data_IF_905656203822
#
_entry.id   IF_905656203822
#
_cell.length_a   1.000
_cell.length_b   1.000
_cell.length_c   1.000
_cell.angle_alpha   90.00
_cell.angle_beta   90.00
_cell.angle_gamma   90.00
#
_symmetry.space_group_name_H-M   'P 1'
#
loop_
_entity.id
_entity.type
_entity.pdbx_description
1 polymer ?
#
# COMPACT_ATOMS: atom_id res chain seq x y z
N UNK A 1 -20.36 -5.24 10.06
CA UNK A 1 -18.92 -4.64 10.60
C UNK A 1 -17.99 -5.37 11.22
N UNK A 2 -16.98 -5.83 10.11
CA UNK A 2 -16.13 -6.68 10.99
C UNK A 2 -15.28 -6.15 11.95
N UNK A 3 -14.67 -6.15 13.45
CA UNK A 3 -14.00 -5.92 14.29
C UNK A 3 -12.27 -5.28 13.51
N UNK A 4 -12.16 -4.50 13.55
CA UNK A 4 -11.20 -3.96 13.01
C UNK A 4 -10.16 -4.66 14.39
N UNK A 5 -9.37 -5.01 14.28
CA UNK A 5 -7.77 -5.30 14.70
C UNK A 5 -6.82 -4.34 15.18
N UNK A 6 -6.86 -3.71 16.09
CA UNK A 6 -5.02 -2.91 16.39
C UNK A 6 -4.13 -3.76 16.80
N UNK A 7 -3.09 -3.73 15.65
CA UNK A 7 -1.84 -4.61 16.09
C UNK A 7 -0.91 -3.54 16.22
N UNK A 8 -0.21 -3.10 17.36
CA UNK A 8 1.10 -2.35 17.51
C UNK A 8 2.35 -3.08 17.66
N UNK A 9 3.20 -2.62 16.79
CA UNK A 9 4.63 -3.63 16.89
C UNK A 9 5.78 -2.71 17.46
N UNK A 10 6.54 -2.34 18.24
CA UNK A 10 7.80 -2.11 18.46
C UNK A 10 9.09 -2.79 18.14
N UNK A 11 9.81 -2.28 16.99
CA UNK A 11 10.51 -3.06 16.17
C UNK A 11 11.94 -1.86 16.19
N UNK A 12 13.18 -1.83 15.05
CA UNK A 12 14.54 -1.21 14.76
C UNK A 12 14.36 -1.41 13.48
N UNK A 13 14.02 -2.69 12.60
CA UNK A 13 13.93 -3.13 11.17
C UNK A 13 12.41 -2.92 10.97
N UNK A 14 12.24 -1.63 10.30
CA UNK A 14 11.22 -1.32 9.82
C UNK A 14 10.93 -2.16 8.19
N UNK A 15 12.31 -2.08 7.48
CA UNK A 15 12.26 -2.94 6.22
C UNK A 15 11.54 -4.10 6.52
N UNK A 16 11.76 -4.53 7.46
CA UNK A 16 11.47 -5.70 7.25
C UNK A 16 9.83 -6.17 7.16
N UNK A 17 8.71 -5.46 7.02
CA UNK A 17 7.22 -4.89 6.62
C UNK A 17 7.56 -4.39 5.41
N UNK A 18 8.45 -4.05 4.80
CA UNK A 18 8.39 -3.55 3.54
C UNK A 18 7.52 -4.69 2.20
N UNK A 19 6.95 -6.12 2.92
CA UNK A 19 6.88 -7.28 2.25
C UNK A 19 5.04 -6.72 2.51
N UNK A 20 4.74 -6.39 3.16
CA UNK A 20 3.32 -5.62 3.37
C UNK A 20 2.48 -4.95 2.44
N UNK A 21 3.79 -4.05 2.03
CA UNK A 21 3.17 -3.36 0.65
C UNK A 21 3.05 -3.66 -0.40
N UNK A 22 3.45 -5.03 -0.66
CA UNK A 22 3.69 -5.50 -2.11
C UNK A 22 2.65 -6.74 -2.15
N UNK A 23 2.28 -6.68 -1.04
CA UNK A 23 0.90 -7.50 -1.02
C UNK A 23 -0.14 -6.74 -1.20
N UNK A 24 0.06 -5.25 -0.38
CA UNK A 24 -0.91 -4.49 -0.35
C UNK A 24 -1.58 -3.89 0.68
N UNK A 25 -1.95 -2.85 0.66
CA UNK A 25 -2.72 -2.42 2.02
C UNK A 25 -4.05 -1.93 1.77
N UNK A 26 -4.78 -1.90 2.38
CA UNK A 26 -6.21 -0.66 1.90
C UNK A 26 -6.27 0.40 1.99
N UNK A 27 -6.10 0.90 1.09
CA UNK A 27 -6.51 2.45 0.83
C UNK A 27 -7.93 3.01 1.38
N UNK A 28 -8.10 4.23 1.29
CA UNK A 28 -9.47 4.82 1.28
C UNK A 28 -9.62 5.68 0.72
N UNK A 29 -10.22 6.32 -0.10
CA UNK A 29 -10.80 7.85 -1.07
C UNK A 29 -11.86 8.06 -0.87
N UNK A 30 -12.47 9.17 -1.19
CA UNK A 30 -13.44 10.13 -1.76
C UNK A 30 -14.05 9.05 -3.13
N UNK A 31 -15.12 8.46 -3.03
CA UNK A 31 -15.50 8.37 -4.35
C UNK A 31 -15.25 9.52 -5.74
N UNK A 32 -15.03 9.37 -6.95
CA UNK A 32 -14.34 10.27 -8.33
C UNK A 32 -13.17 11.11 -7.48
N UNK A 33 -12.44 10.43 -6.44
CA UNK A 33 -10.65 11.33 -6.31
C UNK A 33 -9.99 10.86 -7.59
N UNK A 34 -9.20 12.02 -7.44
CA UNK A 34 -8.31 11.22 -8.80
C UNK A 34 -6.94 10.42 -7.96
N UNK A 35 -6.22 9.47 -8.78
CA UNK A 35 -4.66 9.34 -8.14
C UNK A 35 -4.48 10.27 -7.22
N UNK A 36 -3.75 11.67 -8.24
CA UNK A 36 -3.36 12.92 -7.78
C UNK A 36 -4.07 13.27 -6.71
N UNK A 37 -4.87 13.55 -5.98
CA UNK A 37 -5.79 14.76 -4.93
C UNK A 37 -5.71 13.05 -3.80
N UNK A 38 -5.41 11.73 -4.54
CA UNK A 38 -5.46 10.84 -2.87
C UNK A 38 -3.97 10.94 -2.74
N UNK A 39 -3.12 11.03 -3.61
CA UNK A 39 -1.44 11.30 -2.72
C UNK A 39 -0.92 12.58 -2.24
N UNK A 40 -1.91 13.74 -3.27
CA UNK A 40 -1.15 14.59 -2.56
C UNK A 40 -2.04 15.12 -1.28
N UNK A 41 -3.16 15.19 -0.84
CA UNK A 41 -3.95 15.40 -0.40
C UNK A 41 -4.44 14.52 1.16
N UNK A 42 -4.21 13.28 0.69
CA UNK A 42 -4.85 12.32 1.88
C UNK A 42 -3.53 11.70 2.48
N UNK A 43 -2.42 11.30 1.13
CA UNK A 43 -1.30 10.74 1.44
C UNK A 43 -0.24 11.68 2.35
N UNK A 44 -0.57 13.06 1.50
CA UNK A 44 0.12 14.44 1.82
C UNK A 44 1.79 13.94 1.09
N UNK A 45 1.86 13.86 0.00
CA UNK A 45 2.94 13.64 -0.84
C UNK A 45 3.22 14.94 -2.08
N UNK A 46 4.01 15.21 -1.34
CA UNK A 46 4.40 16.50 -2.52
C UNK A 46 4.39 16.27 -3.56
N UNK A 47 4.07 17.29 -4.40
CA UNK A 47 3.62 17.17 -5.91
C UNK A 47 5.55 16.98 -6.94
N UNK A 48 6.31 17.20 -6.30
CA UNK A 48 7.59 16.97 -6.74
C UNK A 48 7.99 15.71 -6.49
N UNK A 49 8.04 14.60 -5.47
CA UNK A 49 7.86 13.27 -5.25
C UNK A 49 6.75 13.16 -6.48
N UNK A 50 5.44 12.95 -6.47
CA UNK A 50 4.53 12.54 -7.21
C UNK A 50 4.97 12.71 -8.81
N UNK A 51 5.81 13.57 -9.02
CA UNK A 51 6.48 13.93 -10.80
C UNK A 51 7.72 13.36 -10.86
N UNK A 52 8.59 13.30 -9.55
CA UNK A 52 9.89 13.15 -10.28
C UNK A 52 10.20 11.62 -9.41
N UNK A 53 9.67 10.98 -8.48
CA UNK A 53 10.37 9.75 -7.70
C UNK A 53 9.58 8.45 -8.13
N UNK A 54 7.44 8.80 -8.37
CA UNK A 54 6.80 7.85 -8.79
C UNK A 54 6.88 7.63 -10.07
N UNK A 55 7.48 7.19 -11.17
CA UNK A 55 7.84 6.62 -12.78
C UNK A 55 6.56 6.08 -12.99
N UNK A 56 6.18 4.73 -12.41
CA UNK A 56 5.54 3.90 -12.60
C UNK A 56 3.89 3.54 -11.51
N UNK A 57 2.95 3.90 -12.37
CA UNK A 57 1.92 3.81 -11.51
C UNK A 57 0.86 2.51 -12.46
N UNK A 58 0.17 1.79 -11.76
CA UNK A 58 -0.86 1.07 -12.38
C UNK A 58 -1.79 0.96 -11.64
N UNK A 59 -2.92 1.56 -12.05
CA UNK A 59 -4.09 1.17 -11.84
C UNK A 59 -5.05 -0.47 -12.28
N UNK A 60 -5.56 -1.48 -11.46
CA UNK A 60 -6.02 -2.76 -11.66
C UNK A 60 -5.38 -3.29 -12.72
N UNK A 61 -3.86 -3.33 -12.71
CA UNK A 61 -2.84 -3.67 -13.65
C UNK A 61 -2.44 -2.99 -14.99
N UNK A 62 -3.18 -1.83 -15.11
CA UNK A 62 -3.23 -1.43 -16.51
C UNK A 62 -2.30 0.06 -16.38
N UNK A 63 -1.41 0.77 -16.78
CA UNK A 63 -0.18 1.54 -16.94
C UNK A 63 -1.59 3.23 -16.52
N UNK A 64 -1.26 3.95 -15.57
CA UNK A 64 -1.86 5.44 -15.84
C UNK A 64 -0.78 5.80 -16.04
N UNK A 65 -1.00 7.06 -17.40
CA UNK A 65 -0.08 8.63 -17.58
C UNK A 65 -0.61 9.97 -17.02
N UNK A 66 -2.02 9.30 -17.00
CA UNK A 66 -2.04 10.95 -16.57
C UNK A 66 -2.94 11.04 -15.32
N UNK A 67 -2.48 11.13 -14.03
CA UNK A 67 -3.03 10.62 -12.33
C UNK A 67 -4.14 11.85 -12.17
N UNK A 68 -4.22 12.87 -12.97
CA UNK A 68 -5.21 14.07 -12.75
C UNK A 68 -6.11 13.55 -13.36
N UNK A 69 -6.70 12.67 -14.07
CA UNK A 69 -7.47 12.50 -14.84
C UNK A 69 -8.42 11.14 -14.28
N UNK A 70 -7.11 10.02 -13.77
CA UNK A 70 -7.66 9.06 -13.45
C UNK A 70 -8.30 8.48 -12.23
N UNK A 71 -9.28 8.83 -11.71
CA UNK A 71 -9.91 7.96 -10.89
C UNK A 71 -9.90 7.11 -10.09
N UNK A 72 -9.76 7.25 -8.88
CA UNK A 72 -9.67 5.88 -7.93
C UNK A 72 -11.41 5.39 -7.95
N UNK A 73 -11.14 3.63 -8.31
CA UNK A 73 -12.92 3.41 -8.11
C UNK A 73 -12.20 2.23 -6.95
N UNK A 74 -13.98 2.03 -6.16
CA UNK A 74 -14.13 0.58 -5.48
C UNK A 74 -13.89 -0.82 -5.79
N UNK A 75 -12.87 -1.36 -4.81
CA UNK A 75 -11.84 -2.81 -5.04
C UNK A 75 -10.57 -2.31 -5.73
N UNK A 76 -10.17 -1.23 -6.69
CA UNK A 76 -9.45 -1.18 -7.93
C UNK A 76 -8.16 -1.70 -6.76
N UNK A 77 -7.18 -1.97 -7.36
CA UNK A 77 -5.81 -1.81 -6.74
C UNK A 77 -4.82 -0.68 -7.75
N UNK A 78 -4.30 0.34 -6.78
CA UNK A 78 -3.26 0.85 -7.42
C UNK A 78 -1.87 0.49 -6.95
N UNK A 79 -0.95 0.43 -7.50
CA UNK A 79 0.55 0.15 -8.04
C UNK A 79 1.47 1.51 -8.31
N UNK A 80 2.13 1.63 -6.86
CA UNK A 80 2.82 2.49 -7.14
C UNK A 80 4.59 1.90 -7.35
N UNK A 81 5.58 2.44 -7.94
CA UNK A 81 6.56 1.97 -8.28
C UNK A 81 7.79 3.60 -8.61
N UNK A 82 9.21 3.61 -7.93
CA UNK A 82 9.53 4.42 -8.46
C UNK A 82 11.11 4.57 -9.53
N UNK A 83 11.50 3.15 -10.28
CA UNK A 83 11.55 2.66 -11.64
C UNK A 83 11.99 1.15 -11.64
N UNK A 84 11.07 0.73 -12.28
CA UNK A 84 11.12 -0.93 -12.76
C UNK A 84 12.79 -1.04 -13.84
N UNK A 85 13.62 -1.79 -13.48
CA UNK A 85 14.45 -1.73 -14.60
C UNK A 85 14.20 -3.03 -15.54
N UNK A 86 15.36 -3.26 -16.22
CA UNK A 86 14.63 -4.10 -17.93
C UNK A 86 13.78 -3.25 -18.60
N UNK A 87 13.36 -4.46 -19.55
CA UNK A 87 11.89 -4.07 -20.46
C UNK A 87 10.92 -3.82 -19.92
N UNK A 88 10.48 -4.08 -18.72
CA UNK A 88 8.90 -3.92 -18.00
C UNK A 88 9.05 -2.22 -17.68
N UNK A 89 10.41 -1.72 -17.14
CA UNK A 89 10.52 -0.35 -16.97
C UNK A 89 10.89 0.49 -18.42
N UNK A 90 11.38 -0.16 -19.66
CA UNK A 90 11.34 0.63 -20.74
C UNK A 90 10.12 0.69 -21.34
N UNK A 91 9.22 -0.49 -20.50
CA UNK A 91 7.97 0.14 -21.56
C UNK A 91 6.96 0.43 -20.49
N UNK A 92 6.92 0.95 -19.61
CA UNK A 92 6.02 0.96 -18.56
C UNK A 92 6.67 2.76 -17.98
N UNK A 93 6.95 2.84 -18.15
CA UNK A 93 8.00 4.18 -17.72
C UNK A 93 6.59 5.55 -17.95
N UNK A 94 6.03 6.59 -16.97
CA UNK A 94 5.76 7.34 -17.13
C UNK A 94 5.91 8.24 -18.21
N UNK A 95 5.03 8.82 -19.27
CA UNK A 95 5.70 10.02 -20.19
C UNK A 95 7.24 9.23 -20.95
N UNK A 96 7.70 8.26 -21.14
CA UNK A 96 8.58 7.64 -22.08
C UNK A 96 8.39 7.44 -23.40
N UNK A 97 9.43 6.93 -24.12
CA UNK A 97 9.51 7.12 -25.66
C UNK A 97 8.93 6.26 -26.06
N UNK A 98 8.75 5.27 -25.63
CA UNK A 98 7.85 4.01 -26.18
C UNK A 98 6.10 3.84 -25.82
N UNK A 99 5.55 4.72 -24.59
CA UNK A 99 4.20 5.40 -24.69
C UNK A 99 3.21 4.73 -25.60
N UNK A 100 3.84 5.52 -27.10
CA UNK A 100 3.05 5.00 -28.14
C UNK A 100 2.96 3.37 -28.63
N UNK A 101 3.37 2.49 -28.11
CA UNK A 101 3.43 1.13 -28.07
C UNK A 101 2.49 0.53 -27.21
N UNK A 102 1.53 1.10 -26.23
CA UNK A 102 1.03 0.59 -25.46
C UNK A 102 -0.92 1.15 -25.50
N UNK A 103 -1.02 1.63 -27.05
CA UNK A 103 -2.53 1.59 -27.00
C UNK A 103 -3.25 0.92 -26.96
N UNK A 104 -3.17 -0.54 -26.40
CA UNK A 104 -4.38 -1.41 -26.25
C UNK A 104 -4.21 -1.93 -24.50
N UNK A 105 -3.70 -0.90 -23.88
CA UNK A 105 -3.13 -1.66 -22.46
C UNK A 105 -3.19 -0.17 -21.39
N UNK A 106 -3.55 1.03 -22.35
CA UNK A 106 -4.30 2.17 -21.45
C UNK A 106 -5.33 1.94 -20.44
N UNK A 107 -5.55 3.33 -19.41
CA UNK A 107 -7.12 3.31 -18.89
C UNK A 107 -7.65 3.97 -19.56
N UNK A 108 -9.08 3.83 -20.17
CA UNK A 108 -9.77 4.87 -20.52
C UNK A 108 -10.68 5.53 -19.08
N UNK A 109 -10.96 6.37 -19.16
CA UNK A 109 -11.71 6.94 -18.15
C UNK A 109 -13.27 6.83 -18.45
N UNK A 110 -13.48 5.88 -17.39
CA UNK A 110 -15.37 6.01 -17.56
C UNK A 110 -15.53 7.13 -16.30
N UNK A 111 -17.11 7.22 -16.91
CA UNK A 111 -17.78 8.98 -16.36
C UNK A 111 -18.34 8.49 -15.04
N UNK A 112 -17.50 9.46 -14.40
CA UNK A 112 -18.21 9.79 -13.01
C UNK A 112 -19.78 9.92 -12.07
N UNK A 113 -20.15 9.20 -11.76
CA UNK A 113 -21.17 8.98 -10.88
C UNK A 113 -21.46 9.72 -9.05
N UNK A 114 -22.00 10.66 -9.59
CA UNK A 114 -22.07 11.43 -7.60
C UNK A 114 -22.19 11.24 -6.65
N UNK A 115 -21.19 11.27 -6.10
CA UNK A 115 -21.95 11.28 -4.21
C UNK A 115 -20.62 11.44 -3.62
N UNK A 116 -20.61 11.94 -2.20
CA UNK A 116 -19.41 11.76 -1.42
C UNK A 116 -18.96 10.22 -0.32
N UNK A 117 -19.13 9.28 -1.45
CA UNK A 117 -19.18 8.30 -0.87
C UNK A 117 -17.25 7.61 -0.29
N UNK A 118 -17.31 7.10 0.90
CA UNK A 118 -15.83 6.51 1.16
C UNK A 118 -15.69 5.19 0.01
N UNK A 119 -14.92 5.30 -0.49
CA UNK A 119 -14.18 3.88 -1.41
C UNK A 119 -12.97 3.50 -0.76
N UNK A 120 -13.17 2.47 -0.86
CA UNK A 120 -12.08 1.36 -0.14
C UNK A 120 -11.45 0.86 -2.05
N UNK A 121 -9.78 0.65 -1.65
CA UNK A 121 -9.13 -0.09 -2.55
C UNK A 121 -8.02 -0.62 -2.28
N UNK A 122 -6.92 -1.55 -2.86
CA UNK A 122 -5.69 -2.09 -2.80
C UNK A 122 -4.75 -1.07 -2.79
N UNK A 123 -3.98 -0.43 -2.03
CA UNK A 123 -2.22 0.29 -2.18
C UNK A 123 -1.02 -0.92 -2.18
N UNK A 124 -0.78 -0.93 -3.25
CA UNK A 124 1.02 -1.30 -3.25
C UNK A 124 1.89 -0.83 -3.49
N UNK A 125 3.15 -0.44 -3.07
CA UNK A 125 4.13 -0.28 -2.97
C UNK A 125 5.20 -0.97 -2.98
N UNK A 126 6.07 -0.57 -4.20
CA UNK A 126 7.36 -1.27 -4.48
C UNK A 126 8.16 -0.78 -4.31
N UNK A 127 9.56 -1.50 -4.44
CA UNK A 127 11.05 -1.21 -4.70
C UNK A 127 10.74 -0.10 -3.66
N UNK A 128 12.01 1.31 -3.75
CA UNK A 128 12.38 2.34 -3.24
C UNK A 128 11.01 3.01 -2.81
N UNK A 129 9.55 2.84 -3.25
CA UNK A 129 8.53 3.55 -3.03
C UNK A 129 8.45 3.20 -1.46
N UNK A 130 8.21 2.02 -1.32
CA UNK A 130 7.91 1.16 -0.18
C UNK A 130 8.76 1.46 1.03
N UNK A 131 10.23 1.63 0.33
CA UNK A 131 11.20 2.18 1.51
C UNK A 131 11.11 3.74 1.87
N UNK A 132 11.23 4.26 1.21
CA UNK A 132 10.82 5.74 1.43
C UNK A 132 9.26 6.65 2.15
N UNK A 133 8.50 6.00 1.71
CA UNK A 133 7.01 5.93 2.39
C UNK A 133 6.41 4.91 3.49
N UNK A 134 7.23 3.74 3.21
CA UNK A 134 6.38 2.71 4.33
C UNK A 134 6.44 2.99 5.55
N UNK A 135 7.93 3.42 5.98
CA UNK A 135 7.86 3.98 7.62
C UNK A 135 6.95 5.01 7.80
N UNK A 136 6.86 6.32 7.06
CA UNK A 136 6.01 7.34 7.37
C UNK A 136 4.17 6.55 7.88
N UNK A 137 3.90 5.73 6.51
CA UNK A 137 2.38 5.01 6.58
C UNK A 137 2.27 4.09 7.72
N UNK A 138 3.10 3.29 8.51
CA UNK A 138 3.37 2.25 9.35
C UNK A 138 3.57 2.63 10.99
N UNK A 139 4.21 4.26 10.52
CA UNK A 139 4.15 4.79 12.50
C UNK A 139 2.63 5.66 12.01
N UNK A 140 2.20 5.90 11.49
CA UNK A 140 0.58 6.69 11.02
C UNK A 140 -0.65 5.43 11.32
N UNK A 141 -0.61 4.07 10.83
CA UNK A 141 -1.06 2.80 10.72
C UNK A 141 -1.32 2.70 9.65
N UNK A 142 -1.51 1.74 9.22
CA UNK A 142 -2.23 0.95 7.93
C UNK A 142 -3.61 -0.44 8.09
N UNK A 143 -4.33 -0.35 6.82
CA UNK A 143 -5.33 -1.41 6.84
C UNK A 143 -4.87 -2.61 6.39
N UNK A 144 -4.67 -3.79 6.66
CA UNK A 144 -4.31 -4.79 6.04
C UNK A 144 -5.63 -6.22 5.92
N UNK A 145 -5.66 -6.18 5.22
CA UNK A 145 -6.21 -7.55 5.16
C UNK A 145 -5.80 -9.14 5.89
N UNK A 146 -6.30 -9.40 6.95
CA UNK A 146 -5.87 -10.42 7.57
C UNK A 146 -5.43 -11.32 7.35
N UNK A 147 -5.84 -11.87 5.92
CA UNK A 147 -5.13 -12.93 5.53
C UNK A 147 -3.65 -12.26 4.86
N UNK A 148 -3.68 -11.59 4.56
CA UNK A 148 -2.04 -10.93 3.58
C UNK A 148 -1.16 -10.96 5.39
N UNK A 149 -2.12 -10.39 6.42
CA UNK A 149 -1.08 -10.53 7.42
C UNK A 149 -0.84 -11.98 7.87
N UNK A 150 -1.42 -13.04 8.07
CA UNK A 150 -1.57 -14.10 8.42
C UNK A 150 -0.09 -14.36 7.40
N UNK A 151 -0.50 -14.75 6.06
CA UNK A 151 0.42 -15.04 5.45
C UNK A 151 2.08 -14.08 4.89
N UNK A 152 2.18 -13.27 5.60
CA UNK A 152 3.31 -12.24 6.15
C UNK A 152 4.02 -12.91 7.48
N UNK A 153 3.15 -13.21 8.20
CA UNK A 153 3.35 -13.67 9.52
C UNK A 153 4.08 -15.02 9.53
N UNK A 154 3.45 -16.16 8.59
CA UNK A 154 3.86 -17.31 8.15
C UNK A 154 4.87 -17.58 7.50
N UNK A 155 5.26 -16.88 6.82
CA UNK A 155 6.27 -16.84 5.77
C UNK A 155 7.54 -16.13 6.44
N UNK A 156 7.37 -16.00 7.71
CA UNK A 156 8.71 -15.21 8.41
C UNK A 156 8.58 -15.35 10.25
N UNK A 157 7.78 -16.73 10.52
CA UNK A 157 7.40 -16.93 11.91
C UNK A 157 8.93 -17.07 12.41
N UNK A 158 10.26 -17.66 12.26
CA UNK A 158 11.56 -17.70 12.64
C UNK A 158 12.14 -17.00 12.68
N UNK A 159 12.16 -15.28 11.91
CA UNK A 159 12.45 -14.48 11.70
C UNK A 159 11.57 -13.23 12.88
N UNK A 160 10.55 -13.04 12.43
CA UNK A 160 9.52 -12.22 13.08
C UNK A 160 10.05 -12.07 14.91
N UNK A 161 10.33 -13.11 15.50
CA UNK A 161 11.10 -12.94 17.58
C UNK A 161 12.06 -12.93 17.14
N UNK A 162 13.07 -12.29 16.42
CA UNK A 162 14.07 -11.68 16.04
C UNK A 162 14.29 -10.01 16.33
N UNK A 163 12.84 -10.20 15.30
CA UNK A 163 12.56 -8.11 14.37
C UNK A 163 12.18 -8.03 15.73
N UNK A 164 11.02 -8.18 16.10
CA UNK A 164 9.78 -7.21 16.71
C UNK A 164 10.29 -7.34 18.66
N UNK A 165 10.59 -6.26 19.24
CA UNK A 165 10.70 -6.09 20.48
C UNK A 165 9.37 -6.31 21.40
N UNK A 166 8.35 -5.94 20.59
CA UNK A 166 7.23 -6.07 21.61
C UNK A 166 5.92 -6.09 20.79
N UNK A 167 5.01 -7.05 20.68
CA UNK A 167 3.48 -6.76 20.07
C UNK A 167 2.65 -7.11 20.59
N UNK A 168 1.28 -6.05 20.18
CA UNK A 168 0.48 -5.98 21.37
C UNK A 168 -0.98 -6.28 19.90
N UNK A 169 -1.95 -6.68 20.88
CA UNK A 169 -3.67 -6.70 20.26
C UNK A 169 -4.29 -5.72 20.94
N UNK A 170 -4.85 -4.79 20.40
CA UNK A 170 -5.99 -4.41 21.02
C UNK A 170 -5.52 -3.47 22.52
N UNK A 171 -4.31 -3.32 22.20
CA UNK A 171 -3.87 -2.85 23.93
C UNK A 171 -2.92 -3.90 24.55
N UNK A 172 -3.27 -4.92 24.63
CA UNK A 172 -3.18 -5.91 25.21
C UNK A 172 -1.51 -6.54 24.84
N UNK A 173 -0.46 -6.66 25.98
CA UNK A 173 0.35 -7.11 25.37
C UNK A 173 0.58 -8.77 25.20
N UNK A 174 0.82 -9.39 24.06
CA UNK A 174 0.89 -11.20 24.16
C UNK A 174 2.42 -11.59 23.54
N UNK A 175 2.68 -12.69 24.53
CA UNK A 175 3.67 -13.46 24.20
C UNK A 175 3.95 -13.72 22.20
N UNK A 176 4.90 -13.41 21.99
CA UNK A 176 5.38 -13.87 20.80
C UNK A 176 4.65 -14.90 20.07
N UNK A 177 4.48 -16.37 20.98
CA UNK A 177 3.95 -17.47 20.55
C UNK A 177 2.49 -17.49 20.27
N UNK A 178 2.11 -16.84 21.30
CA UNK A 178 0.21 -16.73 21.51
C UNK A 178 0.07 -16.07 19.85
N UNK A 179 0.67 -14.64 19.81
CA UNK A 179 0.66 -13.88 19.03
C UNK A 179 1.01 -14.52 16.94
N UNK A 180 2.16 -15.24 17.36
CA UNK A 180 2.27 -16.15 15.66
C UNK A 180 1.35 -16.99 15.60
N UNK A 181 0.79 -17.39 16.50
CA UNK A 181 -0.51 -18.40 16.19
C UNK A 181 -1.80 -17.92 16.50
N UNK A 182 -2.04 -16.66 16.57
CA UNK A 182 -3.04 -15.80 16.15
C UNK A 182 -4.03 -15.94 14.80
N UNK A 183 -5.31 -16.25 15.21
CA UNK A 183 -6.02 -15.75 13.23
C UNK A 183 -6.34 -14.89 12.87
N UNK A 184 -5.44 -14.08 11.89
CA UNK A 184 -5.90 -13.55 11.28
C UNK A 184 -6.60 -13.32 9.78
N UNK A 185 -6.52 -14.37 9.01
CA UNK A 185 -7.37 -14.90 8.08
C UNK A 185 -8.63 -14.07 7.62
N UNK A 186 -10.09 -14.10 8.31
CA UNK A 186 -11.18 -13.48 8.28
C UNK A 186 -11.12 -11.80 9.06
N UNK A 187 -10.32 -11.30 9.58
CA UNK A 187 -10.15 -9.67 10.18
C UNK A 187 -9.69 -8.76 8.97
N UNK A 188 -9.84 -7.85 9.88
CA UNK A 188 -9.16 -6.34 9.28
C UNK A 188 -8.04 -5.90 10.07
N UNK A 189 -6.96 -5.65 9.77
CA UNK A 189 -5.79 -5.35 10.53
C UNK A 189 -5.53 -4.13 10.99
N UNK A 190 -5.47 -3.16 11.69
CA UNK A 190 -4.99 -1.77 12.09
C UNK A 190 -3.33 -1.89 12.53
N UNK A 191 -2.57 -2.31 11.41
CA UNK A 191 -1.26 -2.15 12.09
C UNK A 191 -0.57 -0.75 12.33
N UNK A 192 -0.20 -0.66 13.76
CA UNK A 192 1.09 0.31 13.66
C UNK A 192 2.22 -0.29 13.82
N UNK A 193 3.20 0.31 13.35
CA UNK A 193 4.76 0.41 14.32
C UNK A 193 5.34 1.27 14.64
N UNK A 194 5.89 1.16 15.53
CA UNK A 194 7.06 2.22 15.85
C UNK A 194 8.58 1.93 15.92
N UNK A 195 9.16 2.99 16.17
CA UNK A 195 10.57 2.36 16.49
C UNK A 195 10.80 2.59 17.51
N UNK A 196 11.62 1.98 18.60
CA UNK A 196 12.15 1.89 20.09
C UNK A 196 12.81 3.30 19.98
N UNK A 197 12.59 4.33 20.60
CA UNK A 197 13.73 5.30 20.57
C UNK A 197 15.14 4.75 21.75
#
# INVERSE_FOLDING_TARGET
>A
MKQDIVVHIVTDQLSFFDQLFVQGIMGSAISGASIYDFLANEMGITPEYITHRIQTIFLDGKAVDDVQKTLLQQNSTLALSAAMPGLVGATFRKSGFYSGLRKNISYEPQSAVSHEQKITFTLKLFNTIAKELGPGLLKKGVLIKGSSFQDFILCHQERFPTVCKKEMINEMDLKVEDFLSYEWKNKTVYLIITEKQ
#
